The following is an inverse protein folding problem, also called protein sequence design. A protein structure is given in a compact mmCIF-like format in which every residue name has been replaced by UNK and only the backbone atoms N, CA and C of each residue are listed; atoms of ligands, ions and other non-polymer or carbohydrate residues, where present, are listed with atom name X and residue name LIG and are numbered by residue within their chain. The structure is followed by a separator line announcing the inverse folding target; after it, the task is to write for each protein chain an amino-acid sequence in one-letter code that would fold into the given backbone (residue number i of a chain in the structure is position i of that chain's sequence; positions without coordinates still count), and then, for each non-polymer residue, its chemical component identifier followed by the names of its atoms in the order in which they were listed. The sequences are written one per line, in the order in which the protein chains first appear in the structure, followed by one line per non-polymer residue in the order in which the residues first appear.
data_IF_114020095791
#
_entry.id   IF_114020095791
#
_cell.length_a   1.000
_cell.length_b   1.000
_cell.length_c   1.000
_cell.angle_alpha   90.00
_cell.angle_beta   90.00
_cell.angle_gamma   90.00
#
_symmetry.space_group_name_H-M   'P 1'
#
loop_
_entity.id
_entity.type
_entity.pdbx_description
1 polymer ?
#
# COMPACT_ATOMS: atom_id res chain seq x y z
N UNK A 1 21.88 -20.20 -0.54
CA UNK A 1 20.48 -19.93 -0.19
C UNK A 1 20.01 -21.06 0.56
N UNK A 2 19.75 -20.87 2.35
CA UNK A 2 19.04 -21.40 2.78
C UNK A 2 17.98 -21.56 2.35
N UNK A 3 16.93 -22.55 2.59
CA UNK A 3 15.82 -22.79 2.60
C UNK A 3 14.83 -23.07 3.77
N UNK A 4 14.25 -21.96 3.48
CA UNK A 4 13.23 -21.83 5.04
C UNK A 4 12.35 -22.60 5.30
N UNK A 5 11.97 -23.01 6.38
CA UNK A 5 11.02 -23.89 6.79
C UNK A 5 9.11 -23.55 6.50
N UNK A 6 8.66 -24.30 5.99
CA UNK A 6 7.27 -23.39 6.17
C UNK A 6 7.29 -23.27 7.25
N UNK A 7 7.58 -23.91 8.64
CA UNK A 7 7.03 -23.51 10.20
C UNK A 7 7.12 -22.31 10.13
N UNK A 8 8.84 -21.91 9.97
CA UNK A 8 9.50 -20.55 10.13
C UNK A 8 8.90 -19.69 9.31
N UNK A 9 8.71 -19.89 8.11
CA UNK A 9 7.98 -18.66 7.21
C UNK A 9 6.29 -18.19 7.82
N UNK A 10 5.35 -19.28 8.22
CA UNK A 10 4.45 -19.27 9.00
C UNK A 10 4.64 -18.33 10.42
N UNK A 11 5.46 -18.83 11.04
CA UNK A 11 6.08 -18.13 12.14
C UNK A 11 6.04 -16.60 12.38
N UNK A 12 6.99 -16.15 11.31
CA UNK A 12 6.88 -14.73 10.81
C UNK A 12 5.75 -14.48 10.03
N UNK A 13 5.06 -14.95 9.14
CA UNK A 13 3.68 -14.78 9.22
C UNK A 13 2.61 -14.08 10.17
N UNK A 14 2.60 -14.97 11.04
CA UNK A 14 1.93 -14.88 12.02
C UNK A 14 2.56 -13.51 13.16
N UNK A 15 4.18 -13.13 13.13
CA UNK A 15 4.20 -12.58 14.20
C UNK A 15 4.25 -11.08 13.65
N UNK A 16 3.87 -10.94 12.17
CA UNK A 16 3.42 -9.82 10.97
C UNK A 16 2.21 -9.54 11.26
N UNK A 17 1.58 -10.23 10.98
CA UNK A 17 -0.17 -10.43 11.37
C UNK A 17 -0.62 -9.89 12.76
N UNK A 18 -0.05 -10.36 13.88
CA UNK A 18 0.06 -9.81 15.37
C UNK A 18 0.63 -8.53 15.25
N UNK A 19 1.09 -7.50 14.75
CA UNK A 19 1.58 -6.46 13.94
C UNK A 19 0.66 -5.48 13.43
N UNK A 20 -0.40 -5.96 13.04
CA UNK A 20 -1.02 -5.61 12.12
C UNK A 20 -1.10 -5.51 10.71
N UNK A 21 0.41 -6.23 10.11
CA UNK A 21 0.84 -6.22 8.51
C UNK A 21 -0.26 -7.41 7.96
N UNK A 22 -1.51 -7.89 7.57
CA UNK A 22 -2.26 -8.34 7.25
C UNK A 22 -2.58 -8.72 5.83
N UNK A 23 -1.51 -8.14 5.13
CA UNK A 23 -0.83 -8.88 3.61
C UNK A 23 0.06 -8.63 3.90
N UNK A 24 0.50 -9.82 3.20
CA UNK A 24 1.87 -10.34 2.97
C UNK A 24 1.93 -11.12 1.12
N UNK A 25 2.51 -10.53 0.55
CA UNK A 25 3.11 -11.43 -0.88
C UNK A 25 4.67 -11.82 -0.84
N UNK A 26 4.58 -13.03 -1.83
CA UNK A 26 6.69 -13.16 -2.19
C UNK A 26 6.32 -13.57 -3.53
N UNK A 27 6.77 -12.75 -3.73
CA UNK A 27 7.10 -12.54 -6.07
C UNK A 27 8.39 -13.12 -5.88
N UNK A 28 8.61 -13.52 -7.21
CA UNK A 28 9.32 -13.64 -8.11
C UNK A 28 9.53 -12.84 -9.07
N UNK A 29 10.69 -12.04 -8.36
CA UNK A 29 11.17 -10.44 -9.52
C UNK A 29 11.30 -10.92 -11.24
N UNK A 30 11.33 -12.35 -11.52
CA UNK A 30 12.09 -13.11 -12.59
C UNK A 30 10.68 -13.44 -13.58
N UNK A 31 9.54 -13.54 -12.72
CA UNK A 31 8.17 -13.77 -13.09
C UNK A 31 6.96 -12.60 -13.46
N UNK A 32 7.80 -11.23 -13.43
CA UNK A 32 7.20 -10.45 -13.39
C UNK A 32 6.49 -10.47 -15.40
N UNK A 33 4.95 -9.95 -14.91
CA UNK A 33 4.59 -10.05 -16.92
C UNK A 33 5.12 -8.45 -17.58
N UNK A 34 5.08 -8.23 -18.72
CA UNK A 34 5.67 -7.52 -19.36
C UNK A 34 5.64 -5.96 -19.00
N UNK A 35 4.75 -5.52 -18.37
CA UNK A 35 4.01 -4.58 -18.67
C UNK A 35 4.79 -3.98 -16.76
N UNK A 36 4.38 -5.15 -15.42
CA UNK A 36 5.21 -5.13 -14.79
C UNK A 36 6.74 -4.96 -14.60
N UNK A 37 7.31 -5.81 -15.63
CA UNK A 37 8.44 -5.70 -15.76
C UNK A 37 8.98 -4.61 -16.35
N UNK A 38 8.53 -4.06 -17.42
CA UNK A 38 8.74 -2.89 -17.86
C UNK A 38 8.69 -1.60 -16.64
N UNK A 39 7.50 -1.46 -15.49
CA UNK A 39 7.32 -0.72 -14.85
C UNK A 39 9.09 -1.09 -14.00
N UNK A 40 9.29 -2.01 -13.55
CA UNK A 40 9.93 -2.42 -12.49
C UNK A 40 11.41 -2.07 -13.31
N UNK A 41 11.80 -2.21 -14.52
CA UNK A 41 12.88 -2.26 -15.48
C UNK A 41 13.66 -0.46 -15.12
N UNK A 42 12.61 0.25 -15.23
CA UNK A 42 12.58 2.04 -14.72
C UNK A 42 13.22 2.69 -13.57
N UNK A 43 13.15 1.16 -12.67
CA UNK A 43 13.35 1.62 -10.78
C UNK A 43 15.23 1.81 -10.83
N UNK A 44 15.45 0.94 -11.92
CA UNK A 44 17.14 0.10 -12.14
C UNK A 44 17.50 -0.56 -11.01
N UNK A 45 16.52 -0.98 -10.64
CA UNK A 45 16.72 -2.47 -9.43
C UNK A 45 17.24 -3.90 -10.33
N UNK A 46 18.37 -4.07 -10.20
CA UNK A 46 19.01 -5.55 -10.79
C UNK A 46 17.65 -6.70 -10.42
N UNK A 47 16.97 -7.48 -11.30
CA UNK A 47 16.30 -8.19 -10.96
C UNK A 47 17.27 -9.95 -10.87
N UNK A 48 18.09 -9.98 -9.82
CA UNK A 48 18.69 -10.79 -9.59
C UNK A 48 18.02 -12.30 -9.14
N UNK A 49 18.69 -13.72 -9.76
CA UNK A 49 18.06 -14.61 -9.68
C UNK A 49 18.34 -15.87 -8.64
N UNK A 50 16.94 -15.39 -7.81
CA UNK A 50 17.15 -16.31 -6.16
C UNK A 50 17.34 -15.22 -5.43
N UNK A 51 16.37 -14.11 -5.59
CA UNK A 51 16.07 -13.05 -4.75
C UNK A 51 14.41 -13.21 -5.16
N UNK A 52 14.05 -12.94 -3.85
CA UNK A 52 12.27 -12.72 -3.35
C UNK A 52 11.96 -11.44 -3.33
N UNK A 53 11.02 -10.79 -3.56
CA UNK A 53 10.53 -9.37 -3.36
C UNK A 53 9.58 -9.71 -2.10
N UNK A 54 9.21 -9.73 -1.47
CA UNK A 54 8.48 -8.98 -0.24
C UNK A 54 7.88 -8.16 -0.36
N UNK A 55 6.16 -8.38 -0.48
CA UNK A 55 5.23 -7.01 0.18
C UNK A 55 4.84 -7.28 1.42
N UNK A 56 4.64 -6.13 1.86
CA UNK A 56 4.24 -6.46 3.51
C UNK A 56 2.93 -5.03 3.39
N UNK A 57 1.61 -5.17 3.54
CA UNK A 57 0.26 -4.47 3.80
C UNK A 57 -0.35 -4.55 4.99
N UNK A 58 -0.79 -3.58 4.86
CA UNK A 58 -2.46 -3.53 6.22
C UNK A 58 -3.76 -3.31 5.26
N UNK A 59 -4.59 -3.91 5.78
CA UNK A 59 -6.40 -4.08 5.62
C UNK A 59 -6.72 -3.46 6.86
N UNK A 60 -7.97 -2.59 6.59
CA UNK A 60 -8.17 -2.19 7.88
C UNK A 60 -7.54 -1.30 8.89
N UNK A 61 -7.97 -1.33 10.24
CA UNK A 61 -7.01 -0.46 11.21
C UNK A 61 -5.94 -1.68 11.87
N UNK A 62 -5.75 -2.43 11.73
CA UNK A 62 -5.34 -3.53 12.56
C UNK A 62 -3.75 -3.11 12.75
N UNK A 63 -2.76 -2.31 12.00
CA UNK A 63 -1.89 -1.77 12.22
C UNK A 63 -2.23 -0.13 12.72
N UNK A 64 -3.22 0.38 12.92
CA UNK A 64 -3.53 1.55 13.56
C UNK A 64 -3.93 1.46 14.87
N UNK A 65 -4.35 0.18 15.00
CA UNK A 65 -4.56 -0.45 16.39
C UNK A 65 -3.32 -0.60 17.59
N UNK A 66 -2.68 -1.10 16.29
CA UNK A 66 -1.05 -1.81 17.05
C UNK A 66 -0.61 -0.61 17.44
N UNK A 67 -0.16 0.24 17.16
CA UNK A 67 0.51 1.53 16.74
C UNK A 67 0.35 2.68 17.64
N UNK A 68 -1.15 2.36 18.30
CA UNK A 68 -1.70 3.15 19.39
C UNK A 68 -1.33 3.19 20.99
N UNK A 69 -0.90 1.50 21.01
CA UNK A 69 0.22 1.06 21.90
C UNK A 69 1.66 1.54 21.88
N UNK A 70 2.04 2.11 21.03
CA UNK A 70 3.49 2.02 20.68
C UNK A 70 4.06 4.04 21.18
N UNK A 71 5.45 3.82 21.38
CA UNK A 71 6.02 5.07 21.22
C UNK A 71 5.70 5.90 19.68
N UNK A 72 4.88 6.69 19.30
CA UNK A 72 4.94 7.53 18.14
C UNK A 72 5.73 8.60 17.70
N UNK A 73 6.90 8.75 19.17
CA UNK A 73 8.24 9.76 18.80
C UNK A 73 8.32 9.97 17.34
N UNK A 74 8.46 9.03 16.50
CA UNK A 74 9.43 9.49 15.42
C UNK A 74 8.61 10.08 14.12
N UNK A 75 8.79 11.32 13.40
CA UNK A 75 8.37 11.95 12.44
C UNK A 75 7.62 10.95 11.77
N UNK A 76 7.78 9.82 10.93
CA UNK A 76 7.12 9.03 10.21
C UNK A 76 7.16 7.79 11.23
N UNK A 77 6.38 7.48 11.80
CA UNK A 77 6.03 6.81 12.50
C UNK A 77 5.50 5.29 12.14
N UNK A 78 5.06 5.19 11.19
CA UNK A 78 4.69 4.14 10.31
C UNK A 78 5.42 3.51 9.35
N UNK A 79 6.58 4.40 8.65
CA UNK A 79 7.54 3.98 7.87
C UNK A 79 9.13 3.48 9.27
N UNK A 80 8.58 3.99 10.20
CA UNK A 80 9.86 3.70 10.98
C UNK A 80 9.47 1.69 11.36
N UNK A 81 8.08 2.04 12.11
CA UNK A 81 7.84 0.73 12.24
C UNK A 81 7.52 -0.24 11.19
N UNK A 82 7.37 0.06 9.93
CA UNK A 82 8.06 -0.94 8.22
C UNK A 82 8.82 -1.30 8.79
N UNK A 83 10.39 -0.66 8.37
CA UNK A 83 11.25 -0.57 8.27
C UNK A 83 11.51 -1.88 9.66
N UNK A 84 11.44 -1.21 10.96
CA UNK A 84 11.94 -2.29 11.83
C UNK A 84 11.55 -3.52 11.62
N UNK A 85 10.03 -4.17 11.25
CA UNK A 85 9.29 -4.75 10.89
C UNK A 85 10.38 -5.89 9.83
N UNK A 86 10.32 -5.08 9.37
CA UNK A 86 11.26 -5.56 7.87
C UNK A 86 12.63 -6.67 8.53
N UNK A 87 13.58 -5.65 9.05
CA UNK A 87 14.53 -6.22 9.44
C UNK A 87 14.65 -7.17 10.78
N UNK A 88 13.35 -7.24 11.45
CA UNK A 88 13.29 -8.27 12.59
C UNK A 88 12.74 -9.81 12.38
N UNK A 89 11.82 -9.66 11.38
CA UNK A 89 10.63 -10.58 10.26
C UNK A 89 12.16 -11.49 9.45
N UNK A 90 13.09 -10.63 9.16
CA UNK A 90 14.09 -11.04 8.35
C UNK A 90 14.98 -12.01 9.08
N UNK A 91 15.58 -11.62 10.15
CA UNK A 91 16.54 -11.60 10.62
C UNK A 91 16.01 -13.10 11.99
N UNK A 92 14.62 -13.00 12.42
CA UNK A 92 14.58 -13.75 13.51
C UNK A 92 13.48 -15.36 12.55
N UNK A 93 13.35 -15.11 11.58
CA UNK A 93 12.25 -16.05 11.20
C UNK A 93 12.94 -16.55 9.91
N UNK A 94 13.70 -15.36 9.02
CA UNK A 94 13.55 -16.28 7.59
C UNK A 94 15.23 -16.18 7.53
N UNK A 95 16.01 -15.85 8.41
CA UNK A 95 17.53 -16.36 8.70
C UNK A 95 18.58 -15.21 7.18
N UNK A 96 17.54 -13.83 7.22
CA UNK A 96 18.41 -13.08 6.14
C UNK A 96 18.57 -11.65 7.27
N UNK A 97 19.85 -11.55 7.31
CA UNK A 97 20.17 -10.51 8.00
C UNK A 97 20.72 -8.77 7.32
N UNK A 98 20.18 -8.89 5.88
CA UNK A 98 20.55 -8.03 5.22
C UNK A 98 19.84 -7.89 3.92
N UNK A 99 18.38 -7.71 4.46
CA UNK A 99 17.03 -7.48 3.52
C UNK A 99 17.28 -6.39 3.17
N UNK A 100 17.31 -6.27 1.51
CA UNK A 100 17.35 -4.91 0.88
C UNK A 100 15.53 -4.34 0.54
N UNK A 101 15.51 -3.34 1.76
CA UNK A 101 14.08 -2.41 1.78
C UNK A 101 14.31 -1.43 0.25
N UNK A 102 13.35 -1.47 -0.22
CA UNK A 102 12.89 -0.80 -1.30
C UNK A 102 11.93 0.38 -0.71
N UNK A 103 11.12 0.24 0.13
CA UNK A 103 9.72 0.94 0.41
C UNK A 103 9.40 0.83 1.45
N UNK A 104 9.47 1.65 3.15
CA UNK A 104 9.45 2.81 3.07
C UNK A 104 11.28 3.33 2.51
N UNK A 105 11.40 4.21 1.37
CA UNK A 105 12.36 4.38 0.64
C UNK A 105 12.83 5.56 -0.54
N UNK A 106 14.02 5.60 -0.84
CA UNK A 106 13.86 6.81 -2.02
C UNK A 106 13.59 5.54 -3.30
N UNK A 107 13.53 4.50 -3.72
CA UNK A 107 13.72 4.08 -4.60
C UNK A 107 11.62 4.27 -4.61
N UNK A 108 11.38 4.45 -6.56
CA UNK A 108 10.00 4.58 -7.06
C UNK A 108 9.66 3.12 -7.55
N UNK A 109 9.09 2.34 -6.82
CA UNK A 109 8.73 0.84 -7.22
C UNK A 109 7.78 1.22 -7.29
N UNK A 110 7.00 0.35 -8.25
CA UNK A 110 5.34 0.34 -9.13
C UNK A 110 4.47 -0.39 -8.27
N UNK A 111 4.55 -0.06 -7.07
CA UNK A 111 3.34 -0.54 -5.55
C UNK A 111 1.71 -1.28 -6.09
N UNK A 112 1.55 -0.24 -6.89
CA UNK A 112 0.20 -0.68 -7.24
C UNK A 112 0.13 -1.59 -7.96
N UNK A 113 1.11 -1.89 -8.95
CA UNK A 113 1.10 -2.95 -9.94
C UNK A 113 1.95 -4.26 -9.31
N UNK A 114 2.64 -4.24 -8.60
CA UNK A 114 3.06 -5.36 -7.58
C UNK A 114 1.80 -5.78 -7.12
N UNK A 115 0.97 -4.92 -6.14
CA UNK A 115 -0.63 -5.38 -5.25
C UNK A 115 -1.45 -5.83 -6.41
N UNK A 116 -1.63 -5.39 -7.43
CA UNK A 116 -2.26 -6.17 -8.63
C UNK A 116 -1.83 -7.42 -8.87
N UNK A 117 -0.40 -7.33 -9.08
CA UNK A 117 0.07 -8.84 -9.56
C UNK A 117 0.33 -10.46 -8.46
N UNK A 118 0.22 -9.37 -7.30
CA UNK A 118 -0.15 -9.97 -6.02
C UNK A 118 -1.63 -10.41 -5.47
N UNK A 119 -2.38 -9.82 -6.30
CA UNK A 119 -3.83 -10.33 -6.06
C UNK A 119 -4.62 -9.69 -5.24
N UNK A 120 -3.55 -8.48 -4.91
CA UNK A 120 -4.33 -7.68 -3.24
C UNK A 120 -5.54 -6.31 -3.75
N UNK A 121 -5.44 -5.98 -5.04
CA UNK A 121 -5.71 -5.04 -5.32
C UNK A 121 -6.55 -4.83 -7.05
N UNK A 122 -7.35 -4.16 -7.63
CA UNK A 122 -7.75 -3.58 -8.73
C UNK A 122 -7.45 -2.11 -9.04
N UNK A 123 -7.55 -1.84 -10.22
CA UNK A 123 -7.75 -0.18 -10.93
C UNK A 123 -9.07 0.12 -9.80
N UNK A 124 -9.19 1.50 -9.51
CA UNK A 124 -10.73 1.99 -9.35
C UNK A 124 -10.51 3.77 -9.60
N UNK A 125 -11.79 3.98 -10.14
CA UNK A 125 -11.99 5.13 -10.55
C UNK A 125 -11.42 6.26 -9.24
N UNK A 126 -11.14 6.09 -7.88
CA UNK A 126 -10.40 6.60 -7.18
C UNK A 126 -9.06 7.30 -7.05
N UNK A 127 -8.42 6.63 -8.34
CA UNK A 127 -6.93 6.94 -8.36
C UNK A 127 -6.10 6.26 -7.65
N UNK A 128 -6.54 5.55 -6.75
CA UNK A 128 -6.25 4.57 -5.55
C UNK A 128 -6.78 3.06 -6.22
N UNK A 129 -6.13 2.59 -5.70
CA UNK A 129 -6.54 1.03 -5.99
C UNK A 129 -7.09 0.54 -4.99
N UNK A 130 -8.30 -0.56 -5.47
CA UNK A 130 -9.22 -1.07 -5.07
C UNK A 130 -9.27 -2.84 -4.52
N UNK A 131 -9.22 -2.90 -3.25
CA UNK A 131 -9.42 -4.74 -2.51
C UNK A 131 -10.29 -5.33 -2.60
N UNK A 132 -10.45 -5.88 -2.93
CA UNK A 132 -11.89 -7.28 -3.14
C UNK A 132 -12.52 -8.02 -1.91
N UNK A 133 -11.53 -7.62 -0.94
CA UNK A 133 -12.04 -7.26 0.78
C UNK A 133 -12.09 -6.38 1.36
N UNK A 134 -10.82 -5.60 1.16
CA UNK A 134 -10.58 -4.45 2.33
C UNK A 134 -11.45 -3.27 1.47
N UNK A 135 -11.70 -3.12 0.28
CA UNK A 135 -12.31 -2.21 -0.59
C UNK A 135 -11.05 -0.68 -0.43
N UNK A 136 -11.09 0.61 -0.81
CA UNK A 136 -10.24 1.65 -0.39
C UNK A 136 -9.44 1.57 0.84
N UNK A 137 -10.08 0.50 2.01
CA UNK A 137 -9.53 0.70 3.46
C UNK A 137 -8.08 -0.60 3.53
N UNK A 138 -6.88 -0.08 2.90
CA UNK A 138 -5.45 -0.78 2.39
C UNK A 138 -4.42 0.17 2.13
N UNK A 139 -3.13 -0.60 2.50
CA UNK A 139 -2.30 0.52 2.02
C UNK A 139 -0.96 -0.31 2.55
N UNK A 140 -0.06 -0.08 1.23
CA UNK A 140 1.40 -0.65 1.28
C UNK A 140 2.39 -0.16 2.55
N UNK A 141 3.02 -1.24 2.99
CA UNK A 141 3.61 -0.76 4.02
C UNK A 141 4.97 -0.78 3.95
N UNK A 142 5.73 -2.29 3.37
CA UNK A 142 7.05 -2.41 2.67
C UNK A 142 7.09 -3.39 1.73
N UNK A 143 8.53 -3.06 0.96
CA UNK A 143 8.68 -3.87 -0.15
C UNK A 143 10.02 -3.92 0.33
N UNK A 144 10.73 -5.16 0.19
CA UNK A 144 12.17 -5.45 0.12
C UNK A 144 12.18 -6.62 -0.48
N UNK A 145 13.71 -6.70 -1.18
CA UNK A 145 14.58 -7.68 -1.82
C UNK A 145 15.15 -8.73 -0.56
N UNK A 146 14.65 -10.27 -0.25
CA UNK A 146 15.63 -11.21 0.47
C UNK A 146 15.85 -12.29 -0.20
N UNK A 147 17.10 -12.74 -0.56
CA UNK A 147 17.87 -13.84 -0.60
C UNK A 147 17.49 -15.19 -0.01
N UNK A 148 16.61 -15.01 1.26
CA UNK A 148 16.23 -16.14 1.87
C UNK A 148 15.05 -16.90 0.64
N UNK A 149 14.98 -18.28 0.53
CA UNK A 149 14.40 -19.06 -0.22
C UNK A 149 12.80 -18.98 0.18
N UNK A 150 12.18 -18.30 0.24
CA UNK A 150 10.46 -18.25 0.88
C UNK A 150 9.90 -18.97 -0.21
N UNK A 151 8.46 -19.89 0.35
CA UNK A 151 7.66 -20.03 -0.68
C UNK A 151 6.76 -18.68 -1.26
N UNK A 152 7.06 -19.07 -3.12
CA UNK A 152 6.07 -17.95 -3.39
C UNK A 152 4.27 -17.59 -3.00
N UNK A 153 3.89 -16.85 -2.98
CA UNK A 153 2.68 -16.43 -3.13
C UNK A 153 1.82 -17.15 -4.26
N UNK A 154 1.01 -17.42 -4.50
CA UNK A 154 0.29 -18.33 -5.24
C UNK A 154 -1.04 -17.32 -5.93
N UNK A 155 -0.44 -16.57 -7.13
CA UNK A 155 -0.95 -15.52 -7.90
C UNK A 155 -2.55 -15.74 -7.90
N UNK A 156 -3.57 -15.12 -7.62
CA UNK A 156 -4.64 -15.00 -8.06
C UNK A 156 -5.35 -13.81 -9.05
N UNK A 157 -5.79 -13.78 -10.13
CA UNK A 157 -6.32 -13.51 -10.98
C UNK A 157 -8.11 -12.78 -10.26
N UNK A 158 -7.54 -10.85 -9.70
CA UNK A 158 -8.53 -10.71 -8.99
C UNK A 158 -9.66 -9.73 -9.93
N UNK A 159 -10.78 -9.91 -10.08
CA UNK A 159 -11.83 -9.29 -10.44
C UNK A 159 -12.23 -7.74 -9.25
N UNK A 160 -12.07 -6.53 -10.42
CA UNK A 160 -12.25 -5.70 -9.97
C UNK A 160 -14.10 -5.52 -9.10
N UNK A 161 -14.10 -4.99 -7.54
CA UNK A 161 -15.66 -5.26 -7.48
C UNK A 161 -16.32 -3.93 -8.21
N UNK A 162 -15.22 -2.64 -8.33
CA UNK A 162 -15.63 -1.78 -9.48
C UNK A 162 -16.45 -2.29 -10.85
N UNK A 163 -15.95 -3.19 -11.63
CA UNK A 163 -16.70 -3.83 -12.66
C UNK A 163 -17.95 -4.82 -12.20
N UNK A 164 -18.63 -4.20 -11.32
CA UNK A 164 -20.27 -4.49 -10.99
C UNK A 164 -20.49 -3.79 -9.85
N UNK A 165 -19.95 -2.76 -9.80
CA UNK A 165 -20.74 -1.74 -9.50
C UNK A 165 -20.70 -0.53 -9.63
N UNK A 166 -22.44 -0.90 -10.16
CA UNK A 166 -23.43 0.28 -11.19
C UNK A 166 -23.40 1.75 -10.78
N UNK A 167 -23.75 1.91 -9.67
CA UNK A 167 -24.28 2.99 -8.81
C UNK A 167 -22.96 4.21 -8.78
N UNK A 168 -21.54 3.45 -8.79
CA UNK A 168 -20.31 4.23 -8.62
C UNK A 168 -20.85 5.27 -7.95
N UNK A 169 -21.01 5.61 -6.69
CA UNK A 169 -21.27 6.31 -5.91
C UNK A 169 -19.83 7.38 -5.44
N UNK A 170 -19.03 6.55 -5.31
CA UNK A 170 -17.61 7.68 -5.15
C UNK A 170 -17.74 8.93 -6.51
N UNK A 171 -17.84 8.59 -7.62
CA UNK A 171 -18.29 10.25 -8.65
C UNK A 171 -18.91 10.70 -8.40
N UNK A 172 -20.70 10.64 -7.92
CA UNK A 172 -20.81 11.98 -7.36
C UNK A 172 -20.22 12.25 -5.96
N UNK A 173 -20.00 11.44 -5.21
CA UNK A 173 -19.70 12.23 -3.76
C UNK A 173 -18.41 12.80 -4.18
N UNK A 174 -17.60 12.89 -5.12
CA UNK A 174 -16.61 13.85 -5.21
C UNK A 174 -16.99 15.43 -5.61
N UNK A 175 -16.10 16.42 -4.06
CA UNK A 175 -16.84 17.55 -4.24
C UNK A 175 -15.84 18.33 -5.52
N UNK A 176 -14.93 17.79 -5.71
CA UNK A 176 -14.16 18.61 -6.96
C UNK A 176 -14.45 17.68 -8.18
N UNK A 177 -15.68 17.01 -8.59
CA UNK A 177 -15.38 16.81 -9.48
C UNK A 177 -14.30 15.95 -10.58
N UNK A 178 -13.50 15.41 -9.51
CA UNK A 178 -12.02 14.68 -10.02
C UNK A 178 -12.16 13.48 -9.96
N UNK A 179 -13.07 12.51 -9.83
CA UNK A 179 -13.20 11.05 -9.69
C UNK A 179 -14.15 10.91 -10.66
N UNK A 180 -14.01 10.24 -12.21
CA UNK A 180 -14.68 10.10 -13.44
C UNK A 180 -15.14 8.94 -13.31
N UNK A 181 -16.22 8.46 -13.89
CA UNK A 181 -16.72 7.05 -14.29
C UNK A 181 -15.83 6.34 -15.72
N UNK A 182 -15.23 7.28 -16.63
CA UNK A 182 -14.85 6.55 -18.05
C UNK A 182 -13.63 7.75 -18.44
N UNK A 183 -12.92 7.62 -17.27
CA UNK A 183 -11.80 8.85 -17.53
C UNK A 183 -10.95 8.51 -16.33
N UNK A 184 -9.55 8.65 -16.21
CA UNK A 184 -8.61 8.49 -14.79
C UNK A 184 -9.71 9.55 -14.20
N UNK A 185 -8.29 9.77 -12.78
CA UNK A 185 -8.94 10.87 -12.20
C UNK A 185 -8.15 12.09 -12.19
N UNK A 186 -8.86 12.94 -11.91
CA UNK A 186 -8.01 14.09 -12.12
C UNK A 186 -7.57 14.87 -11.11
N UNK A 187 -6.07 14.49 -11.18
CA UNK A 187 -5.56 14.84 -10.02
C UNK A 187 -5.36 16.51 -9.42
N UNK A 188 -5.12 17.27 -10.81
CA UNK A 188 -5.29 19.23 -10.60
C UNK A 188 -6.28 18.77 -9.77
N UNK A 189 -7.70 18.45 -10.61
CA UNK A 189 -9.03 19.26 -9.74
C UNK A 189 -8.91 18.50 -7.86
N UNK A 190 -8.92 17.57 -7.98
CA UNK A 190 -8.44 17.20 -6.68
C UNK A 190 -7.13 17.97 -5.54
N UNK A 191 -5.70 18.05 -6.42
CA UNK A 191 -5.47 19.06 -5.54
C UNK A 191 -5.60 20.51 -5.22
N UNK A 192 -6.33 21.31 -5.93
CA UNK A 192 -7.07 22.61 -5.93
C UNK A 192 -7.86 22.56 -4.54
N UNK A 193 -9.14 21.54 -4.70
CA UNK A 193 -9.86 21.35 -3.86
C UNK A 193 -9.22 20.68 -2.37
N UNK A 194 -8.35 20.14 -2.25
CA UNK A 194 -7.73 19.86 -1.16
C UNK A 194 -7.12 21.14 -0.34
N UNK A 195 -6.39 21.97 -1.98
CA UNK A 195 -5.64 23.08 -0.59
C UNK A 195 -6.73 24.00 -0.36
N UNK A 196 -8.10 23.91 -1.12
CA UNK A 196 -8.86 24.98 -0.69
C UNK A 196 -9.85 24.72 0.41
N UNK A 197 -10.05 23.14 0.34
CA UNK A 197 -10.88 23.08 1.59
C UNK A 197 -10.00 21.92 2.97
N UNK A 198 -9.31 22.58 3.55
CA UNK A 198 -7.96 21.95 4.35
C UNK A 198 -8.89 21.08 5.54
N UNK A 199 -10.12 21.49 5.89
CA UNK A 199 -10.67 20.82 7.24
C UNK A 199 -11.68 19.75 6.68
N UNK A 200 -12.13 19.82 5.26
CA UNK A 200 -12.90 18.89 4.72
C UNK A 200 -12.31 17.82 3.66
N UNK A 201 -11.89 18.18 2.59
CA UNK A 201 -11.55 17.62 1.62
C UNK A 201 -9.89 17.28 1.58
N UNK A 202 -9.70 18.03 2.05
CA UNK A 202 -7.83 18.30 2.69
C UNK A 202 -7.74 16.80 3.53
N UNK A 203 -8.35 16.31 4.43
CA UNK A 203 -7.98 15.58 4.94
C UNK A 203 -8.87 14.30 5.17
N UNK A 204 -9.79 14.28 4.62
CA UNK A 204 -10.91 13.20 4.16
C UNK A 204 -11.79 13.16 2.84
N UNK A 205 -11.90 12.11 2.37
CA UNK A 205 -11.99 12.09 0.93
C UNK A 205 -13.38 11.39 0.57
N UNK A 206 -14.23 12.35 0.70
CA UNK A 206 -15.86 11.55 0.26
C UNK A 206 -15.91 10.86 -0.35
N UNK A 207 -15.40 10.54 -1.87
CA UNK A 207 -15.87 9.53 -3.01
C UNK A 207 -14.97 8.67 -2.12
N UNK A 208 -13.34 8.02 -1.52
CA UNK A 208 -13.74 7.08 -0.62
C UNK A 208 -14.19 6.17 0.58
N UNK A 209 -15.06 7.31 1.04
CA UNK A 209 -16.03 7.01 2.03
C UNK A 209 -17.24 6.62 1.43
N UNK A 210 -17.88 7.48 0.29
CA UNK A 210 -18.76 6.85 -0.35
C UNK A 210 -18.93 5.08 -0.74
N UNK A 211 -17.66 4.75 -0.98
CA UNK A 211 -17.12 3.13 -1.78
C UNK A 211 -18.22 2.17 -1.02
N UNK A 212 -18.82 1.50 -1.46
CA UNK A 212 -19.77 0.43 -0.92
C UNK A 212 -18.50 -0.88 -0.41
N UNK A 213 -17.65 -0.96 -0.87
CA UNK A 213 -16.92 -2.32 -0.89
C UNK A 213 -15.93 -1.90 0.47
N UNK A 214 -16.06 -3.13 1.10
CA UNK A 214 -15.52 -3.26 2.66
C UNK A 214 -15.54 -1.99 3.57
N UNK A 215 -16.89 -1.81 3.47
CA UNK A 215 -17.05 -0.60 4.65
C UNK A 215 -16.79 -1.26 6.17
N UNK A 216 -16.99 -2.46 6.06
CA UNK A 216 -16.82 -2.85 7.69
C UNK A 216 -15.22 -3.08 7.87
N UNK A 217 -14.42 -2.66 7.02
CA UNK A 217 -12.82 -1.75 7.25
C UNK A 217 -12.78 -0.52 7.22
N UNK A 218 -13.40 0.33 7.08
CA UNK A 218 -13.32 2.06 6.91
C UNK A 218 -12.28 2.14 8.00
N UNK A 219 -11.63 3.18 8.13
CA UNK A 219 -10.73 3.52 9.11
C UNK A 219 -11.50 4.22 10.20
N UNK A 220 -11.52 4.01 11.11
CA UNK A 220 -11.80 5.03 12.44
C UNK A 220 -11.52 6.68 11.79
N UNK A 221 -12.27 7.69 12.20
CA UNK A 221 -12.45 8.97 12.25
C UNK A 221 -10.82 9.57 12.83
N UNK A 222 -10.23 9.58 13.46
CA UNK A 222 -8.87 9.97 13.94
C UNK A 222 -7.35 9.26 13.14
N UNK A 223 -7.93 8.06 13.03
CA UNK A 223 -6.79 7.42 11.80
C UNK A 223 -7.52 8.18 10.01
N UNK A 224 -8.49 8.76 9.71
CA UNK A 224 -8.51 9.12 8.09
C UNK A 224 -8.21 10.37 8.63
N UNK A 225 -8.23 11.36 10.14
CA UNK A 225 -7.62 12.68 9.94
C UNK A 225 -6.26 12.81 10.02
N UNK A 226 -5.33 11.67 10.80
CA UNK A 226 -3.56 11.50 10.74
C UNK A 226 -3.71 11.42 9.04
N UNK A 227 -3.88 10.57 8.85
CA UNK A 227 -3.40 10.38 7.29
C UNK A 227 -4.04 10.78 6.60
N UNK A 228 -4.58 11.44 6.35
CA UNK A 228 -5.40 13.08 5.59
C UNK A 228 -4.69 14.22 5.47
N UNK A 229 -4.68 14.41 6.99
CA UNK A 229 -3.58 15.50 7.21
C UNK A 229 -2.15 15.37 7.18
N UNK A 230 -1.12 14.00 7.14
CA UNK A 230 -0.12 14.18 6.89
C UNK A 230 0.36 14.23 5.14
N UNK A 231 -0.75 13.24 4.36
CA UNK A 231 -1.02 13.60 3.30
C UNK A 231 -1.09 15.37 2.72
N UNK A 232 -1.96 15.84 3.29
CA UNK A 232 -2.39 17.15 2.98
C UNK A 232 -0.80 18.11 3.35
N UNK A 233 0.09 17.90 4.09
CA UNK A 233 1.03 18.66 4.71
C UNK A 233 1.86 18.55 3.60
N UNK A 234 2.48 16.89 3.17
CA UNK A 234 2.96 16.58 2.07
C UNK A 234 2.52 16.92 0.09
N UNK A 235 1.59 17.04 0.41
CA UNK A 235 1.19 18.23 -0.52
C UNK A 235 1.54 19.57 -0.88
N UNK A 236 1.10 20.41 0.63
CA UNK A 236 1.37 21.75 0.63
C UNK A 236 2.92 21.85 0.66
N UNK A 237 3.63 21.11 1.07
CA UNK A 237 5.17 20.73 1.28
C UNK A 237 5.68 21.19 -0.33
N UNK A 238 5.34 20.15 -1.22
CA UNK A 238 5.59 19.80 -2.75
C UNK A 238 4.98 21.00 -3.90
N UNK A 239 3.95 21.37 -3.32
CA UNK A 239 3.28 22.81 -4.42
C UNK A 239 4.44 23.66 -3.64
N UNK A 240 4.82 24.19 -2.91
CA UNK A 240 5.93 25.60 -2.57
C UNK A 240 6.79 24.91 -2.68
N UNK A 241 7.28 23.63 -2.67
CA UNK A 241 8.38 23.67 -3.63
C UNK A 241 8.63 23.80 -5.15
N UNK A 242 7.44 23.48 -5.80
CA UNK A 242 7.08 23.70 -7.30
C UNK A 242 7.38 25.69 -7.48
N UNK A 243 6.98 26.30 -7.20
CA UNK A 243 6.39 27.81 -6.68
C UNK A 243 8.34 28.43 -6.99
N UNK A 244 9.11 27.68 -6.79
CA UNK A 244 10.30 28.60 -6.48
C UNK A 244 11.11 27.55 -7.48
#
# INVERSE_FOLDING_TARGET
MTEISNDAFAEGGQWLERRGFNLRAVLDVRAFPGDLAAAWDRTRIPRIPGERLVLLGMGGSALWDWMGEQDLSDPDPFDAVSRQAVAEVAERFWEDTRPRLLYPGDALIPLQQLGRWAGWSAPAPLGLDISPLFGPWFAFRAAFLTTAVLPLTELATTASPCDTCHDQPCVPACAAGAVRQDAPMNRGLCTDQRLSDPGGCGVQCHSRLACPVGTQWCYPPEQLRYHGGRSLQSLIAWEGASER
#
